data_IF_093205661806
#
_entry.id   IF_093205661806
#
_cell.length_a   1.000
_cell.length_b   1.000
_cell.length_c   1.000
_cell.angle_alpha   90.00
_cell.angle_beta   90.00
_cell.angle_gamma   90.00
#
_symmetry.space_group_name_H-M   'P 1'
#
loop_
_entity.id
_entity.type
_entity.pdbx_description
1 polymer ?
#
# COMPACT_ATOMS: atom_id res chain seq x y z
N UNK A 1 37.19 16.27 -19.90
CA UNK A 1 35.99 15.96 -19.34
C UNK A 1 34.92 15.96 -19.64
N UNK A 2 35.18 13.97 -19.35
CA UNK A 2 34.07 13.19 -19.27
C UNK A 2 34.08 12.12 -18.79
N UNK A 3 34.52 12.00 -17.25
CA UNK A 3 34.68 11.11 -16.20
C UNK A 3 32.94 11.18 -15.74
N UNK A 4 32.01 12.11 -15.66
CA UNK A 4 30.85 12.45 -14.80
C UNK A 4 29.50 11.29 -15.23
N UNK A 5 29.40 11.73 -16.32
CA UNK A 5 28.08 10.93 -17.30
C UNK A 5 28.01 9.90 -16.66
N UNK A 6 29.04 8.68 -16.89
CA UNK A 6 29.09 7.01 -17.16
C UNK A 6 28.63 7.11 -15.36
N UNK A 7 29.58 7.89 -14.42
CA UNK A 7 28.98 7.75 -12.66
C UNK A 7 27.54 7.84 -12.55
N UNK A 8 27.34 8.89 -13.03
CA UNK A 8 25.80 9.30 -12.35
C UNK A 8 24.84 7.94 -12.87
N UNK A 9 25.42 7.42 -14.44
CA UNK A 9 24.33 6.28 -14.78
C UNK A 9 24.67 4.85 -13.68
N UNK A 10 25.99 4.78 -13.74
CA UNK A 10 26.30 3.28 -13.06
C UNK A 10 25.62 4.00 -11.75
N UNK A 11 25.46 5.08 -10.66
CA UNK A 11 25.54 5.10 -9.71
C UNK A 11 23.57 5.08 -9.41
N UNK A 12 22.87 5.43 -10.99
CA UNK A 12 21.25 5.61 -10.61
C UNK A 12 21.17 4.20 -10.72
N UNK A 13 21.68 3.37 -11.51
CA UNK A 13 21.36 1.96 -11.43
C UNK A 13 21.88 0.90 -10.66
N UNK A 14 22.82 1.19 -9.99
CA UNK A 14 23.04 0.75 -8.43
C UNK A 14 22.21 0.76 -7.55
N UNK A 15 21.56 1.90 -7.34
CA UNK A 15 20.31 2.66 -6.75
C UNK A 15 19.14 1.77 -7.26
N UNK A 16 18.86 1.80 -8.14
CA UNK A 16 17.63 1.06 -9.16
C UNK A 16 17.77 -0.61 -8.24
N UNK A 17 19.04 -0.78 -8.90
CA UNK A 17 18.98 -2.60 -8.34
C UNK A 17 18.59 -2.54 -6.64
N UNK A 18 19.52 -1.81 -5.97
CA UNK A 18 19.28 -1.62 -5.08
C UNK A 18 17.88 -1.54 -3.89
N UNK A 19 17.19 -0.93 -4.64
CA UNK A 19 15.57 -0.30 -4.46
C UNK A 19 14.59 -1.73 -4.68
N UNK A 20 14.78 -2.21 -5.80
CA UNK A 20 14.38 -3.57 -6.78
C UNK A 20 14.03 -4.75 -5.51
N UNK A 21 16.00 -4.91 -5.52
CA UNK A 21 16.14 -5.91 -4.12
C UNK A 21 15.38 -5.91 -2.85
N UNK A 22 15.43 -4.48 -2.17
CA UNK A 22 14.52 -4.24 -1.05
C UNK A 22 13.01 -4.55 -0.95
N UNK A 23 12.60 -4.03 -1.98
CA UNK A 23 10.95 -4.23 -2.40
C UNK A 23 10.86 -5.94 -2.91
N UNK A 24 11.52 -6.74 -3.47
CA UNK A 24 11.47 -7.93 -3.25
C UNK A 24 11.39 -8.85 -2.19
N UNK A 25 12.18 -8.53 -1.08
CA UNK A 25 12.67 -9.56 0.24
C UNK A 25 11.44 -8.85 1.07
N UNK A 26 11.24 -7.46 0.67
CA UNK A 26 9.46 -7.21 1.78
C UNK A 26 8.74 -8.14 1.81
N UNK A 27 8.66 -8.55 -0.35
CA UNK A 27 7.21 -8.67 -0.85
C UNK A 27 7.46 -10.47 -0.13
N UNK A 28 8.92 -11.03 -0.33
CA UNK A 28 9.09 -12.65 0.01
C UNK A 28 8.87 -12.88 0.72
N UNK A 29 8.96 -12.02 2.44
CA UNK A 29 8.58 -11.79 3.64
C UNK A 29 7.10 -11.68 3.92
N UNK A 30 6.70 -10.71 3.26
CA UNK A 30 4.81 -10.54 3.66
C UNK A 30 4.30 -12.01 2.73
N UNK A 31 4.63 -12.22 1.58
CA UNK A 31 4.01 -13.72 1.41
C UNK A 31 4.53 -14.84 2.12
N UNK A 32 5.90 -14.98 2.83
CA UNK A 32 5.74 -16.12 3.72
C UNK A 32 4.86 -16.02 5.26
N UNK A 33 4.71 -14.64 5.73
CA UNK A 33 3.94 -14.48 6.87
C UNK A 33 2.57 -14.72 6.42
N UNK A 34 2.26 -14.36 5.28
CA UNK A 34 0.82 -14.34 4.76
C UNK A 34 0.40 -15.97 5.08
N UNK A 35 1.44 -16.79 4.55
CA UNK A 35 1.31 -18.70 4.38
C UNK A 35 1.36 -18.96 5.66
N UNK A 36 2.19 -18.48 6.42
CA UNK A 36 2.18 -18.75 7.96
C UNK A 36 0.67 -18.39 8.98
N UNK A 37 -0.17 -17.37 8.52
CA UNK A 37 -1.18 -16.76 9.08
C UNK A 37 -0.42 -15.42 10.15
N UNK A 38 1.03 -15.27 10.01
CA UNK A 38 1.31 -14.31 10.83
C UNK A 38 1.22 -12.84 10.63
N UNK A 39 0.90 -11.78 11.02
CA UNK A 39 1.10 -10.49 10.24
C UNK A 39 1.92 -10.06 9.74
N UNK A 40 1.46 -9.24 8.25
CA UNK A 40 2.32 -9.37 7.43
C UNK A 40 2.45 -7.55 6.91
N UNK A 41 2.99 -6.87 6.29
CA UNK A 41 3.19 -5.54 5.60
C UNK A 41 2.94 -5.57 4.59
N UNK A 42 2.48 -4.79 3.72
CA UNK A 42 2.29 -4.40 2.23
C UNK A 42 2.18 -2.81 2.11
N UNK A 43 3.13 -2.90 0.99
CA UNK A 43 2.87 -1.37 0.77
C UNK A 43 1.55 -0.60 0.00
N UNK A 44 1.04 0.49 0.48
CA UNK A 44 -0.51 0.89 0.40
C UNK A 44 -0.38 2.64 0.37
N UNK A 45 -1.21 3.10 -0.91
CA UNK A 45 -1.84 4.11 -0.07
C UNK A 45 -3.24 4.21 0.09
N UNK A 46 -3.35 5.45 1.14
CA UNK A 46 -4.98 5.68 1.25
C UNK A 46 -4.84 7.10 0.95
N UNK A 47 -6.68 7.53 0.57
CA UNK A 47 -7.24 9.02 0.25
C UNK A 47 -8.68 9.05 1.00
N UNK A 48 -8.47 9.76 2.00
CA UNK A 48 -10.10 10.40 2.56
C UNK A 48 -10.93 10.87 1.51
N UNK A 49 -12.35 10.47 1.53
CA UNK A 49 -13.12 10.45 0.59
C UNK A 49 -14.16 11.20 0.88
N UNK A 50 -14.26 12.04 2.35
CA UNK A 50 -15.64 12.77 3.11
C UNK A 50 -14.47 14.07 3.05
N UNK A 51 -15.09 14.76 3.79
CA UNK A 51 -15.00 16.58 3.64
C UNK A 51 -14.22 16.80 4.69
N UNK A 52 -12.93 17.23 4.93
CA UNK A 52 -11.83 17.35 5.26
C UNK A 52 -10.39 17.79 4.77
N UNK A 53 -9.55 18.05 6.18
CA UNK A 53 -8.04 18.24 6.05
C UNK A 53 -7.53 17.61 4.82
N UNK A 54 -8.02 16.00 4.91
CA UNK A 54 -7.40 14.83 4.18
C UNK A 54 -7.97 14.44 2.99
N UNK A 55 -9.54 14.89 2.83
CA UNK A 55 -9.97 14.87 1.31
C UNK A 55 -9.64 15.13 0.05
N UNK A 56 -9.51 13.98 -0.83
CA UNK A 56 -8.82 14.28 -2.25
C UNK A 56 -7.60 13.61 -2.33
N UNK A 57 -6.78 13.80 -1.25
CA UNK A 57 -5.44 13.68 -1.14
C UNK A 57 -4.91 12.71 -1.15
N UNK A 58 -3.98 11.83 -1.99
CA UNK A 58 -3.14 10.42 -1.77
C UNK A 58 -2.04 10.38 -0.51
N UNK A 59 -1.90 9.49 0.01
CA UNK A 59 -1.07 9.13 1.18
C UNK A 59 -0.41 7.74 1.11
N UNK A 60 1.19 7.98 1.16
CA UNK A 60 1.95 6.46 1.07
C UNK A 60 2.31 6.24 2.38
N UNK A 61 2.11 5.14 2.30
CA UNK A 61 2.38 4.47 3.93
C UNK A 61 2.30 2.76 3.53
N UNK A 62 2.12 2.29 4.72
CA UNK A 62 2.13 0.35 4.34
C UNK A 62 0.95 0.02 5.35
N UNK A 63 0.44 -0.89 4.66
CA UNK A 63 -0.62 -1.72 5.47
C UNK A 63 -0.27 -2.88 6.05
N UNK A 64 -0.65 -2.79 7.23
CA UNK A 64 -0.15 -3.95 8.04
C UNK A 64 -1.71 -4.85 8.33
N UNK A 65 -1.69 -6.14 8.00
CA UNK A 65 -2.74 -7.15 8.43
C UNK A 65 -2.84 -8.29 9.08
N UNK A 66 -3.20 -8.80 10.12
CA UNK A 66 -3.38 -9.33 10.90
C UNK A 66 -4.08 -10.07 11.18
N UNK A 67 -4.81 -11.07 10.45
CA UNK A 67 -5.99 -12.01 10.31
C UNK A 67 -7.01 -10.69 9.85
N UNK A 68 -8.52 -10.79 10.75
CA UNK A 68 -9.08 -9.99 10.18
C UNK A 68 -8.70 -8.13 10.29
N UNK A 69 -8.04 -7.54 10.90
CA UNK A 69 -7.32 -6.42 11.64
C UNK A 69 -6.43 -5.89 10.44
N UNK A 70 -7.26 -4.34 10.18
CA UNK A 70 -5.92 -3.74 8.88
C UNK A 70 -5.65 -2.36 9.92
N UNK A 71 -4.38 -2.33 9.61
CA UNK A 71 -4.38 -1.05 9.85
C UNK A 71 -2.76 -0.09 9.13
N UNK A 72 -3.73 0.89 8.62
CA UNK A 72 -2.33 1.77 7.36
C UNK A 72 -1.29 2.67 8.45
N UNK A 73 -0.07 2.79 8.19
CA UNK A 73 0.47 3.84 8.49
C UNK A 73 1.17 4.71 7.76
N UNK A 74 1.69 5.57 7.46
CA UNK A 74 2.16 6.25 6.78
C UNK A 74 3.63 6.45 7.17
N UNK A 75 4.37 6.31 5.92
CA UNK A 75 5.89 6.45 5.25
C UNK A 75 6.60 7.64 5.96
N UNK A 76 7.76 7.26 6.68
CA UNK A 76 8.23 8.54 7.18
C UNK A 76 9.07 8.65 5.54
N UNK A 77 9.34 10.29 6.12
CA UNK A 77 9.19 11.30 7.45
C UNK A 77 8.08 12.04 7.14
N UNK A 78 6.85 11.98 6.94
CA UNK A 78 5.51 12.88 6.86
C UNK A 78 4.82 11.92 8.12
N UNK A 79 5.02 12.25 9.13
CA UNK A 79 4.03 11.51 10.47
C UNK A 79 2.98 11.62 9.94
N UNK A 80 1.89 11.43 10.11
CA UNK A 80 0.48 11.51 10.42
C UNK A 80 -0.08 10.10 11.60
N UNK A 81 -1.50 10.08 11.71
CA UNK A 81 -2.50 9.75 12.61
C UNK A 81 -2.32 7.97 11.24
N UNK A 82 -2.43 6.80 12.39
CA UNK A 82 -2.82 5.43 12.07
C UNK A 82 -4.46 5.32 11.59
N UNK A 83 -4.38 4.50 10.69
CA UNK A 83 -6.06 4.53 10.11
C UNK A 83 -6.38 3.28 10.27
N UNK A 84 -7.11 2.55 11.12
CA UNK A 84 -7.67 0.84 11.25
C UNK A 84 -8.94 1.19 10.37
N UNK A 85 -8.80 0.29 9.47
CA UNK A 85 -9.41 -0.27 8.41
C UNK A 85 -10.17 -1.69 8.79
N UNK A 86 -11.46 -1.38 7.67
CA UNK A 86 -12.14 -2.59 8.06
C UNK A 86 -11.57 -3.48 7.41
N UNK A 87 -12.01 -5.15 8.00
CA UNK A 87 -11.13 -5.89 7.09
C UNK A 87 -12.06 -6.18 5.86
N UNK A 88 -12.66 -5.39 5.05
CA UNK A 88 -13.56 -6.22 4.19
C UNK A 88 -13.05 -4.73 2.93
N UNK A 89 -12.00 -5.55 2.03
CA UNK A 89 -12.24 -5.31 0.35
C UNK A 89 -13.37 -5.80 0.04
N UNK A 90 -14.90 -5.55 0.48
CA UNK A 90 -15.84 -6.02 0.17
C UNK A 90 -16.36 -5.13 -1.69
N UNK A 91 -15.29 -4.23 -2.04
CA UNK A 91 -15.53 -3.70 -3.42
C UNK A 91 -14.76 -3.83 -4.34
N UNK A 92 -15.50 -4.16 -5.55
CA UNK A 92 -15.22 -4.18 -7.24
C UNK A 92 -13.59 -3.37 -7.23
N UNK A 93 -11.93 -3.92 -6.83
CA UNK A 93 -11.27 -2.93 -7.08
C UNK A 93 -11.56 -2.21 -8.61
N UNK A 94 -11.41 -0.84 -8.60
CA UNK A 94 -11.24 -0.01 -9.61
C UNK A 94 -10.02 0.22 -10.08
N UNK A 95 -9.64 0.40 -11.63
CA UNK A 95 -8.05 0.66 -11.95
C UNK A 95 -8.17 2.39 -11.79
N UNK A 96 -6.41 2.44 -11.07
CA UNK A 96 -6.66 4.11 -11.36
C UNK A 96 -6.63 4.85 -12.06
N UNK A 97 -6.77 5.97 -12.56
CA UNK A 97 -7.67 7.07 -13.56
C UNK A 97 -7.21 8.25 -13.29
N UNK A 98 -7.19 9.16 -14.60
CA UNK A 98 -7.03 10.44 -14.70
C UNK A 98 -5.73 11.01 -13.96
N UNK A 99 -6.02 12.10 -12.93
CA UNK A 99 -5.14 12.37 -12.17
C UNK A 99 -4.42 12.15 -11.34
N UNK A 100 -5.15 10.42 -10.68
CA UNK A 100 -4.69 9.44 -9.85
C UNK A 100 -3.39 9.17 -10.56
N UNK A 101 -3.11 8.93 -11.29
CA UNK A 101 -1.52 8.78 -12.31
C UNK A 101 -0.31 9.11 -11.48
N UNK A 102 -0.50 10.94 -11.52
CA UNK A 102 0.19 11.85 -10.52
C UNK A 102 0.89 11.48 -9.70
N UNK A 103 -0.28 10.54 -8.49
CA UNK A 103 -0.19 10.22 -7.16
C UNK A 103 0.30 9.11 -6.96
N UNK A 104 -0.58 8.10 -7.32
CA UNK A 104 -0.23 6.54 -6.82
C UNK A 104 0.27 6.11 -7.96
N UNK A 105 0.82 4.33 -8.17
CA UNK A 105 1.15 3.93 -8.88
C UNK A 105 -0.01 3.41 -10.07
N UNK A 106 0.60 3.36 -11.41
CA UNK A 106 -1.13 2.96 -12.40
C UNK A 106 -1.37 1.53 -12.32
N UNK A 107 -0.06 0.88 -11.95
CA UNK A 107 -0.68 -0.92 -11.53
C UNK A 107 -1.73 -1.30 -10.69
N UNK A 108 -1.41 -0.32 -9.20
CA UNK A 108 -2.46 -0.40 -8.34
C UNK A 108 -3.99 -0.51 -8.23
N UNK A 109 -4.50 -1.05 -7.90
CA UNK A 109 -6.11 -1.15 -7.82
C UNK A 109 -6.33 -0.69 -6.64
N UNK A 110 -7.32 0.28 -6.99
CA UNK A 110 -8.51 0.86 -5.47
C UNK A 110 -9.52 0.31 -5.25
N UNK A 111 -9.60 0.13 -4.11
CA UNK A 111 -10.22 0.03 -3.09
C UNK A 111 -11.38 0.85 -2.60
N UNK A 112 -12.92 0.57 -2.27
CA UNK A 112 -13.30 1.83 -1.49
C UNK A 112 -13.81 0.85 -0.35
N UNK A 113 -13.28 1.53 0.90
CA UNK A 113 -13.06 1.18 2.33
C UNK A 113 -13.96 1.89 3.11
N UNK A 114 -13.83 1.25 4.39
CA UNK A 114 -14.64 2.21 5.31
C UNK A 114 -13.43 2.15 6.89
N UNK A 115 -13.34 3.10 7.82
CA UNK A 115 -13.09 3.32 8.59
C UNK A 115 -13.40 1.88 10.16
N UNK A 116 -12.74 1.21 10.71
CA UNK A 116 -13.13 0.29 11.69
C UNK A 116 -13.90 1.04 12.70
N UNK A 117 -13.21 2.20 13.20
CA UNK A 117 -13.60 3.18 14.45
C UNK A 117 -14.83 3.76 14.28
N UNK A 118 -14.81 4.56 12.73
CA UNK A 118 -15.73 5.71 12.27
C UNK A 118 -16.43 5.50 10.95
N UNK A 119 -17.31 4.14 10.67
CA UNK A 119 -18.00 3.52 9.73
C UNK A 119 -18.34 4.43 8.45
N UNK A 120 -18.28 5.91 9.05
CA UNK A 120 -19.06 7.27 7.78
C UNK A 120 -17.77 7.36 7.34
N UNK A 121 -16.92 7.65 7.90
CA UNK A 121 -14.93 7.80 6.77
C UNK A 121 -14.97 7.21 5.86
N UNK A 122 -14.81 7.31 5.04
CA UNK A 122 -14.90 6.55 3.49
C UNK A 122 -13.26 6.61 2.84
N UNK A 123 -12.21 5.88 2.41
CA UNK A 123 -11.44 5.83 2.16
C UNK A 123 -11.10 5.68 1.13
N UNK A 124 -10.57 5.90 -0.12
CA UNK A 124 -9.78 4.67 -1.57
C UNK A 124 -8.70 4.50 -0.61
N UNK A 125 -8.31 2.75 -1.00
CA UNK A 125 -6.91 2.52 -0.51
C UNK A 125 -6.84 1.57 -1.81
N UNK A 126 -5.37 2.17 -2.50
CA UNK A 126 -4.16 2.12 -3.42
C UNK A 126 -3.72 0.62 -3.12
N UNK A 127 -3.78 -0.56 -3.35
CA UNK A 127 -2.50 -1.74 -3.05
C UNK A 127 -2.20 -2.14 -4.71
N UNK A 128 -1.06 -2.77 -4.45
CA UNK A 128 -0.27 -3.15 -5.92
C UNK A 128 -1.23 -4.90 -6.11
N UNK A 129 -0.90 -5.16 -7.24
CA UNK A 129 -1.78 -6.35 -8.01
C UNK A 129 -1.28 -7.86 -6.77
N UNK A 130 0.13 -7.86 -6.56
CA UNK A 130 0.54 -9.14 -5.61
C UNK A 130 0.27 -8.68 -4.25
N UNK A 131 -0.08 -7.47 -4.10
CA UNK A 131 -0.16 -7.35 -2.37
C UNK A 131 -2.09 -7.47 -2.17
N UNK A 132 -2.58 -7.15 -3.29
CA UNK A 132 -4.20 -7.91 -3.36
C UNK A 132 -4.25 -9.20 -3.01
N UNK A 133 -3.68 -9.73 -3.83
CA UNK A 133 -3.94 -11.34 -3.51
C UNK A 133 -3.67 -11.98 -1.90
N UNK A 134 -2.82 -11.37 -1.18
CA UNK A 134 -2.19 -11.60 -0.28
C UNK A 134 -3.28 -11.33 1.09
N UNK A 135 -3.63 -10.14 0.97
CA UNK A 135 -4.71 -9.53 1.46
C UNK A 135 -6.34 -10.14 1.44
N UNK A 136 -6.28 -10.21 0.58
CA UNK A 136 -7.63 -11.20 0.26
C UNK A 136 -8.05 -12.70 1.16
N UNK A 137 -6.78 -13.43 0.25
CA UNK A 137 -6.46 -14.65 1.08
C UNK A 137 -6.11 -14.50 2.48
N UNK A 138 -5.12 -13.57 3.42
CA UNK A 138 -5.00 -13.69 5.00
C UNK A 138 -6.47 -13.10 5.60
N UNK A 139 -7.37 -11.78 4.65
CA UNK A 139 -8.60 -12.22 5.28
C UNK A 139 -9.35 -13.33 5.84
N UNK A 140 -9.41 -14.03 4.59
CA UNK A 140 -9.92 -15.29 4.20
C UNK A 140 -9.61 -16.83 5.81
N UNK A 141 -8.69 -16.57 5.69
CA UNK A 141 -8.12 -17.59 6.68
C UNK A 141 -8.42 -17.18 8.07
N UNK A 142 -8.97 -15.97 8.30
CA UNK A 142 -9.04 -15.89 10.13
C UNK A 142 -10.66 -16.46 10.40
N UNK A 143 -11.10 -16.78 9.18
CA UNK A 143 -12.83 -16.94 9.39
C UNK A 143 -13.11 -18.82 9.34
N UNK A 144 -12.56 -19.36 9.94
CA UNK A 144 -12.38 -20.80 10.07
C UNK A 144 -11.78 -20.97 11.09
#
# INVERSE_FOLDING_TARGET
MGGSLLGVIVGALLLGVWFATARAHRQIRSEAAAKSGAAFTVYAAIRRLDAGRWAGRWRHGFLTVNGSAMEWRPRRPRPGPRVALSDVLFGRPRPVAGIEYWWVNPAMKIFTIHSFHDPSARYDLALLPESVELVVDGGKSSGA
#
